data_IF_971653402722
#
_entry.id   IF_971653402722
#
_cell.length_a   1.000
_cell.length_b   1.000
_cell.length_c   1.000
_cell.angle_alpha   90.00
_cell.angle_beta   90.00
_cell.angle_gamma   90.00
#
_symmetry.space_group_name_H-M   'P 1'
#
loop_
_entity.id
_entity.type
_entity.pdbx_description
1 polymer ?
#
# COMPACT_ATOMS: atom_id res chain seq x y z
N UNK A 1 10.60 -24.64 43.14
CA UNK A 1 11.48 -23.61 42.59
C UNK A 1 11.26 -23.98 40.91
N UNK A 2 11.49 -25.25 40.33
CA UNK A 2 12.15 -25.49 39.25
C UNK A 2 10.28 -25.80 38.32
N UNK A 3 9.28 -25.72 38.43
CA UNK A 3 8.14 -25.50 37.82
C UNK A 3 7.85 -23.99 37.51
N UNK A 4 8.27 -22.32 38.32
CA UNK A 4 8.15 -21.58 38.13
C UNK A 4 8.82 -21.01 37.28
N UNK A 5 9.90 -21.75 37.29
CA UNK A 5 11.40 -21.03 35.90
C UNK A 5 10.68 -21.56 34.69
N UNK A 6 10.10 -22.72 34.49
CA UNK A 6 9.81 -23.60 33.34
C UNK A 6 8.69 -22.42 32.91
N UNK A 7 7.34 -22.24 33.45
CA UNK A 7 5.87 -21.72 33.53
C UNK A 7 6.83 -20.52 33.11
N UNK A 8 7.60 -19.85 33.95
CA UNK A 8 8.11 -18.13 33.00
C UNK A 8 8.89 -18.12 32.11
N UNK A 9 9.64 -19.19 31.47
CA UNK A 9 9.97 -19.55 30.10
C UNK A 9 8.86 -19.49 28.99
N UNK A 10 7.76 -20.55 29.10
CA UNK A 10 6.17 -20.85 28.49
C UNK A 10 5.67 -19.06 28.11
N UNK A 11 5.61 -17.77 29.41
CA UNK A 11 5.19 -17.08 28.82
C UNK A 11 6.08 -15.90 28.09
N UNK A 12 7.49 -16.19 28.37
CA UNK A 12 7.98 -15.56 27.20
C UNK A 12 8.24 -15.55 25.83
N UNK A 13 7.86 -17.08 25.79
CA UNK A 13 7.75 -17.83 24.46
C UNK A 13 6.42 -17.10 23.27
N UNK A 14 5.57 -17.15 24.34
CA UNK A 14 3.87 -16.43 23.87
C UNK A 14 4.20 -15.22 23.48
N UNK A 15 4.76 -14.61 24.66
CA UNK A 15 4.75 -12.90 24.54
C UNK A 15 5.80 -12.35 23.53
N UNK A 16 6.95 -13.48 23.12
CA UNK A 16 7.31 -12.84 21.70
C UNK A 16 6.92 -12.98 20.33
N UNK A 17 6.00 -14.44 20.34
CA UNK A 17 5.41 -14.78 18.95
C UNK A 17 4.46 -13.28 18.97
N UNK A 18 3.39 -12.97 20.03
CA UNK A 18 2.81 -12.37 19.51
C UNK A 18 3.08 -10.66 18.99
N UNK A 19 4.33 -10.15 19.74
CA UNK A 19 4.91 -9.19 19.69
C UNK A 19 5.51 -9.03 17.58
N UNK A 20 5.63 -10.41 17.55
CA UNK A 20 6.48 -10.39 16.09
C UNK A 20 5.39 -10.68 15.16
N UNK A 21 3.91 -11.39 15.36
CA UNK A 21 2.87 -11.28 14.71
C UNK A 21 2.34 -9.98 15.10
N UNK A 22 2.19 -9.14 15.98
CA UNK A 22 1.76 -7.44 15.39
C UNK A 22 2.62 -6.83 14.40
N UNK A 23 3.82 -7.10 14.33
CA UNK A 23 4.99 -6.43 13.88
C UNK A 23 4.41 -6.77 11.89
N UNK A 24 4.29 -7.61 12.00
CA UNK A 24 3.85 -8.12 10.74
C UNK A 24 3.22 -8.01 10.31
N UNK A 25 2.05 -8.05 10.87
CA UNK A 25 0.61 -7.69 10.28
C UNK A 25 0.48 -5.63 9.99
N UNK A 26 1.11 -5.27 10.83
CA UNK A 26 1.46 -3.89 10.43
C UNK A 26 2.70 -3.41 9.38
N UNK A 27 3.39 -3.90 8.96
CA UNK A 27 4.13 -4.55 7.79
C UNK A 27 3.26 -4.51 6.37
N UNK A 28 2.40 -5.28 6.59
CA UNK A 28 1.55 -6.08 6.18
C UNK A 28 0.16 -5.35 5.87
N UNK A 29 0.26 -4.42 6.80
CA UNK A 29 -0.90 -3.58 6.68
C UNK A 29 -1.51 -3.16 4.55
N UNK A 30 -2.71 -3.77 4.06
CA UNK A 30 -3.51 -3.06 3.10
C UNK A 30 -4.20 -2.38 3.06
N UNK A 31 -4.33 -1.54 2.12
CA UNK A 31 -5.72 -0.92 1.69
C UNK A 31 -6.62 -1.50 1.27
N UNK A 32 -7.67 -1.58 1.65
CA UNK A 32 -8.78 -2.46 1.38
C UNK A 32 -10.02 -2.17 0.24
N UNK A 33 -10.05 -2.32 -0.84
CA UNK A 33 -10.75 -1.92 -1.61
C UNK A 33 -12.24 -2.98 -1.76
N UNK A 34 -13.48 -2.84 -1.66
CA UNK A 34 -14.26 -3.81 -1.27
C UNK A 34 -15.23 -4.03 -0.35
N UNK A 35 -15.55 -4.70 0.27
CA UNK A 35 -16.14 -5.33 1.12
C UNK A 35 -15.00 -6.42 2.05
N UNK A 36 -15.03 -6.38 3.75
CA UNK A 36 -14.12 -7.32 4.15
C UNK A 36 -13.79 -8.78 3.64
N UNK A 37 -14.85 -9.49 3.74
CA UNK A 37 -15.20 -10.71 3.86
C UNK A 37 -15.53 -11.23 2.02
N UNK A 38 -14.67 -10.69 1.22
CA UNK A 38 -14.59 -10.88 -0.03
C UNK A 38 -14.44 -12.48 -0.63
N UNK A 39 -14.52 -13.15 -0.63
CA UNK A 39 -14.17 -14.56 -1.02
C UNK A 39 -13.05 -14.71 -1.70
N UNK A 40 -12.78 -14.12 -2.67
CA UNK A 40 -11.80 -13.74 -3.69
C UNK A 40 -10.84 -12.23 -3.26
N UNK A 41 -9.70 -12.86 -2.74
CA UNK A 41 -8.29 -11.91 -2.70
C UNK A 41 -7.53 -11.62 -3.40
N UNK A 42 -7.37 -10.42 -4.21
CA UNK A 42 -6.63 -9.65 -4.86
C UNK A 42 -5.91 -8.97 -4.42
N UNK A 43 -4.39 -9.27 -4.18
CA UNK A 43 -3.34 -8.60 -3.58
C UNK A 43 -2.65 -8.09 -4.95
N UNK A 44 -2.16 -6.74 -5.28
CA UNK A 44 -1.27 -5.61 -5.81
C UNK A 44 -0.37 -5.32 -5.12
N UNK A 45 0.77 -5.27 -5.67
CA UNK A 45 1.88 -4.88 -5.18
C UNK A 45 2.27 -3.80 -6.57
N UNK A 46 1.98 -2.26 -5.80
CA UNK A 46 2.36 -1.38 -7.13
C UNK A 46 3.32 -0.46 -6.75
N UNK A 47 3.60 0.43 -7.29
CA UNK A 47 4.40 1.52 -7.46
C UNK A 47 3.97 2.57 -8.13
N UNK A 48 4.08 3.96 -7.29
CA UNK A 48 3.64 4.78 -7.71
C UNK A 48 4.20 5.99 -9.02
N UNK A 49 5.59 5.07 -8.96
CA UNK A 49 6.22 5.68 -10.53
C UNK A 49 6.21 4.99 -11.40
N UNK A 50 5.31 3.74 -11.65
CA UNK A 50 5.00 2.37 -12.44
C UNK A 50 3.89 2.82 -13.61
N UNK A 51 4.32 2.75 -14.91
CA UNK A 51 3.29 3.28 -15.93
C UNK A 51 2.61 1.72 -16.13
N UNK A 52 2.95 0.45 -15.63
CA UNK A 52 1.65 -0.68 -15.97
C UNK A 52 1.22 -0.32 -14.46
N UNK A 53 1.68 -0.17 -13.70
CA UNK A 53 0.32 -0.24 -12.60
C UNK A 53 -0.73 1.00 -12.79
N UNK A 54 -0.24 2.30 -13.36
CA UNK A 54 -0.94 3.04 -13.60
C UNK A 54 -2.54 2.53 -14.88
N UNK A 55 -1.56 1.86 -15.82
CA UNK A 55 -2.40 0.78 -16.83
C UNK A 55 -3.57 0.10 -15.87
N UNK A 56 -3.16 -0.50 -15.41
CA UNK A 56 -4.05 -1.65 -14.43
C UNK A 56 -4.97 -0.61 -14.06
N UNK A 57 -4.72 0.13 -13.05
CA UNK A 57 -5.63 1.27 -12.67
C UNK A 57 -6.71 1.54 -13.46
N UNK A 58 -6.32 2.38 -14.26
CA UNK A 58 -6.98 3.21 -15.86
C UNK A 58 -7.81 2.23 -16.39
N UNK A 59 -7.59 1.20 -16.47
CA UNK A 59 -7.80 0.32 -17.62
C UNK A 59 -8.54 -1.16 -17.60
N UNK A 60 -7.66 -1.67 -16.23
CA UNK A 60 -8.27 -3.42 -16.01
C UNK A 60 -8.92 -3.40 -14.62
N UNK A 61 -8.27 -2.27 -13.28
CA UNK A 61 -8.99 -2.26 -12.41
C UNK A 61 -10.75 -1.53 -11.91
N UNK A 62 -10.91 -0.97 -13.25
CA UNK A 62 -12.35 -0.28 -13.25
C UNK A 62 -13.59 -1.53 -13.36
N UNK A 63 -13.10 -2.33 -14.75
CA UNK A 63 -13.72 -3.30 -14.91
C UNK A 63 -13.72 -4.28 -13.99
N UNK A 64 -13.10 -5.04 -13.25
CA UNK A 64 -12.75 -5.80 -11.78
C UNK A 64 -13.47 -5.49 -10.88
N UNK A 65 -13.50 -4.15 -10.53
CA UNK A 65 -14.23 -3.35 -9.70
C UNK A 65 -15.75 -3.52 -9.48
N UNK A 66 -16.02 -3.62 -11.13
CA UNK A 66 -17.54 -3.26 -11.68
C UNK A 66 -17.90 -4.93 -11.67
N UNK A 67 -17.78 -5.77 -11.93
CA UNK A 67 -17.61 -7.46 -12.48
C UNK A 67 -17.87 -8.17 -11.36
N UNK A 68 -16.45 -8.23 -9.68
CA UNK A 68 -16.17 -8.68 -8.63
C UNK A 68 -16.25 -7.58 -7.24
N UNK A 69 -15.97 -6.45 -7.64
CA UNK A 69 -15.99 -5.62 -5.84
C UNK A 69 -16.66 -5.41 -5.74
N UNK A 70 -17.56 -4.81 -6.51
CA UNK A 70 -18.79 -4.20 -6.56
C UNK A 70 -19.95 -5.10 -5.91
N UNK A 71 -19.83 -6.48 -6.73
CA UNK A 71 -20.50 -7.22 -6.53
C UNK A 71 -19.47 -8.40 -4.98
N UNK A 72 -19.62 -7.19 -4.27
CA UNK A 72 -18.79 -8.36 -3.22
C UNK A 72 -18.37 -9.88 -3.25
N UNK A 73 -18.08 -10.48 -4.56
CA UNK A 73 -17.16 -11.90 -4.73
C UNK A 73 -15.43 -11.51 -4.82
N UNK A 74 -14.81 -10.42 -4.72
CA UNK A 74 -13.44 -10.29 -4.32
C UNK A 74 -13.54 -8.80 -3.39
N UNK A 75 -12.40 -8.46 -3.20
CA UNK A 75 -11.66 -7.63 -2.93
C UNK A 75 -10.40 -7.24 -3.16
N UNK A 76 -9.98 -5.85 -3.41
CA UNK A 76 -8.62 -5.65 -3.64
C UNK A 76 -7.62 -5.52 -2.69
N UNK A 77 -6.29 -5.95 -2.02
CA UNK A 77 -5.43 -5.08 -1.48
C UNK A 77 -4.36 -4.80 -1.89
N UNK A 78 -4.47 -3.75 -1.70
CA UNK A 78 -3.29 -2.87 -2.36
C UNK A 78 -1.92 -2.41 -1.51
N UNK A 79 -1.08 -2.67 -1.69
CA UNK A 79 0.39 -2.72 -1.07
C UNK A 79 1.14 -1.73 -1.77
N UNK A 80 1.77 -1.14 -0.68
CA UNK A 80 2.96 -0.15 -1.83
C UNK A 80 4.18 -0.78 -2.07
N UNK A 81 4.95 -0.70 -2.96
CA UNK A 81 6.35 -0.99 -3.65
C UNK A 81 6.82 -0.22 -4.30
N UNK A 82 7.39 0.91 -3.62
CA UNK A 82 7.99 1.97 -4.43
C UNK A 82 9.29 1.55 -4.74
N UNK A 83 9.63 1.87 -5.81
CA UNK A 83 10.95 1.52 -6.80
C UNK A 83 11.68 2.58 -6.16
N UNK A 84 11.28 3.96 -7.00
CA UNK A 84 12.28 4.98 -6.64
C UNK A 84 11.33 6.17 -5.56
N UNK A 85 12.24 6.96 -5.28
CA UNK A 85 12.17 8.50 -4.48
C UNK A 85 10.77 8.78 -4.83
N UNK A 86 10.35 9.36 -6.25
CA UNK A 86 9.23 9.63 -6.53
C UNK A 86 8.14 9.00 -5.99
N UNK A 87 8.19 7.62 -6.70
CA UNK A 87 7.01 6.63 -5.54
C UNK A 87 6.81 6.68 -4.17
N UNK A 88 8.06 6.82 -3.17
CA UNK A 88 7.96 6.97 -2.33
C UNK A 88 7.31 8.40 -1.79
N UNK A 89 7.22 9.23 -2.53
CA UNK A 89 6.59 10.69 -2.29
C UNK A 89 5.00 10.69 -2.17
N UNK A 90 4.37 9.67 -3.61
CA UNK A 90 3.32 9.43 -3.94
C UNK A 90 2.42 8.46 -2.64
N UNK A 91 3.43 7.53 -2.49
CA UNK A 91 2.87 6.34 -1.22
C UNK A 91 2.97 7.47 -0.14
N UNK A 92 3.52 7.86 0.21
CA UNK A 92 3.77 9.18 1.69
C UNK A 92 2.65 10.12 1.56
N UNK A 93 2.46 10.10 0.31
CA UNK A 93 0.74 11.15 0.47
C UNK A 93 -0.47 10.38 0.26
N UNK A 94 -0.27 8.96 -0.23
CA UNK A 94 -1.70 7.77 -0.29
C UNK A 94 -1.78 7.55 0.92
N UNK A 95 -1.06 7.36 1.75
CA UNK A 95 -0.96 6.45 3.01
C UNK A 95 -1.48 6.99 4.39
N UNK A 96 -1.27 8.90 3.68
CA UNK A 96 -1.62 9.99 4.93
C UNK A 96 -3.28 10.18 4.59
N UNK A 97 -3.51 9.50 3.32
CA UNK A 97 -5.05 9.94 3.26
C UNK A 97 -6.03 8.83 4.17
N UNK A 98 -7.36 9.33 4.86
CA UNK A 98 -8.27 8.01 5.51
C UNK A 98 -8.71 7.67 4.41
N UNK A 99 -9.71 6.28 4.99
CA UNK A 99 -10.09 5.46 3.98
C UNK A 99 -10.98 5.59 3.01
N UNK A 100 -11.60 6.90 2.99
CA UNK A 100 -12.75 7.18 1.94
C UNK A 100 -11.89 7.94 1.05
N UNK A 101 -10.87 8.98 0.85
CA UNK A 101 -9.29 9.36 0.21
C UNK A 101 -9.33 8.82 -0.28
N UNK A 102 -8.46 7.37 0.28
CA UNK A 102 -7.10 6.56 -0.25
C UNK A 102 -7.13 6.39 -1.84
N UNK A 103 -8.46 5.59 -1.92
CA UNK A 103 -8.14 5.16 -3.57
C UNK A 103 -9.11 6.02 -4.11
N UNK A 104 -9.64 7.10 -4.28
CA UNK A 104 -9.71 8.25 -4.58
C UNK A 104 -8.42 9.09 -5.40
N UNK A 105 -7.84 9.68 -4.16
CA UNK A 105 -6.36 9.89 -4.47
C UNK A 105 -5.20 9.10 -5.21
N UNK A 106 -5.30 7.65 -4.57
CA UNK A 106 -4.50 7.10 -5.28
C UNK A 106 -4.83 6.68 -7.04
N UNK A 107 -6.36 6.32 -7.23
CA UNK A 107 -6.53 6.55 -8.38
C UNK A 107 -5.82 7.96 -8.89
N UNK A 108 -6.27 9.18 -9.00
CA UNK A 108 -5.79 10.13 -9.37
C UNK A 108 -4.71 10.49 -9.34
N UNK A 109 -3.20 10.10 -8.83
CA UNK A 109 -2.26 9.98 -9.16
C UNK A 109 -1.93 9.31 -10.09
N UNK A 110 -2.45 8.11 -10.52
CA UNK A 110 -1.96 6.87 -11.68
C UNK A 110 -2.56 7.28 -12.62
N UNK A 111 -4.05 8.27 -13.08
CA UNK A 111 -4.44 9.05 -13.85
C UNK A 111 -3.54 9.79 -14.24
N UNK A 112 -2.94 10.65 -12.89
CA UNK A 112 -2.32 11.81 -13.97
C UNK A 112 -0.30 11.82 -13.69
N UNK A 113 -0.19 10.48 -13.51
CA UNK A 113 1.33 9.58 -13.52
C UNK A 113 2.56 10.55 -13.91
N UNK A 114 2.32 10.76 -15.48
CA UNK A 114 3.16 11.20 -16.23
C UNK A 114 3.50 12.98 -15.44
N UNK A 115 2.33 13.24 -15.27
CA UNK A 115 2.36 14.99 -15.02
C UNK A 115 3.15 15.43 -13.75
N UNK A 116 2.96 14.82 -12.81
CA UNK A 116 3.55 14.68 -11.55
C UNK A 116 4.93 14.15 -11.25
N UNK A 117 5.42 13.08 -12.02
CA UNK A 117 6.54 12.26 -11.99
C UNK A 117 7.52 12.39 -13.02
N UNK A 118 7.14 13.25 -13.71
CA UNK A 118 7.98 14.01 -14.60
C UNK A 118 8.29 15.41 -14.51
N UNK A 119 7.50 16.18 -13.43
CA UNK A 119 7.51 17.25 -13.11
C UNK A 119 9.31 17.88 -12.47
N UNK A 120 9.27 18.98 -12.84
CA UNK A 120 10.52 19.66 -12.16
C UNK A 120 9.89 19.94 -10.47
N UNK A 121 9.10 20.44 -10.36
CA UNK A 121 8.04 20.70 -8.87
C UNK A 121 7.24 19.69 -8.58
N UNK A 122 8.01 18.66 -7.86
CA UNK A 122 7.24 16.90 -7.66
C UNK A 122 5.65 17.07 -6.95
N UNK A 123 5.64 18.23 -5.74
CA UNK A 123 5.48 18.37 -5.04
C UNK A 123 4.20 19.50 -5.19
N UNK A 124 4.53 20.33 -5.96
CA UNK A 124 3.40 21.49 -7.15
C UNK A 124 2.30 20.64 -7.56
N UNK A 125 2.87 19.28 -8.53
CA UNK A 125 1.78 18.75 -9.56
C UNK A 125 1.00 18.04 -8.96
N UNK A 126 1.77 17.31 -7.78
CA UNK A 126 0.81 16.47 -7.16
C UNK A 126 -0.12 17.20 -5.99
N UNK A 127 0.19 18.36 -5.79
CA UNK A 127 -0.70 19.17 -5.19
C UNK A 127 -2.26 19.46 -6.74
N UNK A 128 -1.44 20.28 -8.07
CA UNK A 128 -2.07 20.35 -8.56
C UNK A 128 -3.28 19.84 -9.19
N UNK A 129 -3.08 18.43 -9.11
CA UNK A 129 -3.21 17.06 -9.21
C UNK A 129 -4.28 16.68 -8.38
N UNK A 130 -4.51 17.01 -6.92
CA UNK A 130 -5.49 16.30 -5.60
C UNK A 130 -6.00 17.29 -5.79
N UNK A 131 -5.63 18.77 -5.95
CA UNK A 131 -7.00 20.00 -5.96
C UNK A 131 -8.55 19.78 -6.29
N UNK A 132 -8.65 19.05 -7.35
CA UNK A 132 -9.83 19.12 -7.35
C UNK A 132 -10.96 17.54 -7.22
N UNK A 133 -9.98 16.84 -5.64
CA UNK A 133 -10.68 16.07 -4.68
C UNK A 133 -10.49 17.10 -3.28
N UNK A 134 -10.45 18.38 -3.31
CA UNK A 134 -10.12 19.05 -2.37
C UNK A 134 -9.23 18.80 -1.17
N UNK A 135 -8.34 18.24 -1.33
CA UNK A 135 -7.16 17.89 -1.14
C UNK A 135 -6.36 19.48 -0.99
N UNK A 136 -6.33 20.20 0.09
CA UNK A 136 -5.60 21.12 0.90
C UNK A 136 -4.55 21.18 0.25
N UNK A 137 -3.31 22.11 0.02
CA UNK A 137 -1.79 22.26 0.18
C UNK A 137 -1.39 22.12 1.55
N UNK A 138 -1.92 22.63 2.47
CA UNK A 138 -1.44 22.54 4.27
C UNK A 138 -1.56 20.91 4.36
N UNK A 139 -2.66 20.48 4.13
CA UNK A 139 -2.54 18.58 4.23
C UNK A 139 -1.43 17.84 3.55
N UNK A 140 -1.90 18.13 2.35
CA UNK A 140 -0.82 17.34 1.68
C UNK A 140 0.81 17.86 2.17
N UNK A 141 1.40 18.84 2.50
CA UNK A 141 2.68 19.48 3.22
C UNK A 141 2.63 18.58 4.64
N UNK A 142 1.68 18.80 5.23
CA UNK A 142 1.41 18.22 6.93
C UNK A 142 2.17 16.53 6.54
N UNK A 143 1.88 15.89 5.17
CA UNK A 143 1.66 14.24 4.93
C UNK A 143 3.78 14.09 4.82
N UNK A 144 4.02 15.25 4.68
CA UNK A 144 5.60 15.32 4.61
C UNK A 144 6.31 15.70 5.13
N UNK A 145 5.88 16.31 6.22
CA UNK A 145 6.82 16.99 7.30
C UNK A 145 7.64 16.17 7.95
N UNK A 146 8.93 16.95 8.67
CA UNK A 146 9.59 16.41 9.57
C UNK A 146 8.98 16.12 11.03
N UNK A 147 8.22 14.62 10.93
CA UNK A 147 7.93 14.54 12.16
C UNK A 147 7.84 12.88 12.30
N UNK A 148 7.25 12.46 13.54
CA UNK A 148 7.61 11.25 14.17
C UNK A 148 6.28 10.28 13.18
N UNK A 149 5.15 10.88 12.37
CA UNK A 149 4.44 10.06 12.63
C UNK A 149 5.08 9.83 10.74
N UNK A 150 5.11 10.58 10.43
CA UNK A 150 6.24 10.50 9.45
C UNK A 150 6.61 9.47 8.75
N UNK A 151 7.52 9.63 9.49
CA UNK A 151 9.03 9.11 9.89
C UNK A 151 8.99 7.47 9.90
N UNK A 152 7.47 7.26 10.65
CA UNK A 152 7.26 5.84 11.18
C UNK A 152 6.92 5.44 9.90
N UNK A 153 5.60 5.94 9.14
CA UNK A 153 5.30 6.10 7.79
C UNK A 153 6.56 5.82 6.52
N UNK A 154 7.02 5.85 6.62
CA UNK A 154 8.43 5.93 5.41
C UNK A 154 9.09 4.78 5.59
N UNK A 155 9.52 4.50 7.17
CA UNK A 155 10.36 2.95 7.40
C UNK A 155 9.04 1.88 7.26
N UNK A 156 8.08 1.96 7.52
CA UNK A 156 6.98 0.88 7.28
C UNK A 156 6.77 0.71 5.46
N UNK A 157 7.09 1.73 4.87
CA UNK A 157 7.10 1.55 3.60
C UNK A 157 7.90 0.92 3.05
N UNK A 158 9.35 0.93 3.19
CA UNK A 158 10.59 0.37 3.40
C UNK A 158 10.22 -0.94 3.77
N UNK A 159 10.22 -0.80 4.96
CA UNK A 159 9.80 -1.95 5.69
C UNK A 159 9.00 -3.49 4.81
N UNK A 160 7.80 -2.73 4.24
CA UNK A 160 6.39 -3.41 3.44
C UNK A 160 7.24 -4.06 2.07
N UNK A 161 7.93 -2.65 1.48
CA UNK A 161 8.69 -3.37 0.28
C UNK A 161 9.77 -4.35 0.44
N UNK A 162 10.32 -4.41 1.21
CA UNK A 162 11.72 -5.50 1.62
C UNK A 162 11.11 -6.58 1.81
N UNK A 163 10.25 -7.34 2.81
CA UNK A 163 9.20 -8.29 3.17
C UNK A 163 8.89 -8.30 1.69
N UNK A 164 8.25 -7.71 0.97
CA UNK A 164 7.87 -8.10 -0.17
C UNK A 164 8.80 -8.68 -1.28
N UNK A 165 9.94 -8.19 -1.33
CA UNK A 165 10.91 -8.45 -2.30
C UNK A 165 11.37 -9.70 -1.66
N UNK A 166 11.52 -10.10 -0.44
CA UNK A 166 12.45 -11.39 0.27
C UNK A 166 11.27 -12.66 0.59
N UNK A 167 10.69 -12.33 1.22
CA UNK A 167 9.65 -13.87 1.70
C UNK A 167 8.16 -13.50 0.62
N UNK A 168 7.55 -12.37 -0.53
CA UNK A 168 6.86 -13.17 -1.10
C UNK A 168 7.64 -13.10 -2.54
N UNK A 169 8.51 -12.96 -3.03
CA UNK A 169 9.17 -13.03 -4.13
C UNK A 169 8.48 -11.63 -5.04
N UNK A 170 8.46 -10.70 -4.61
CA UNK A 170 8.03 -9.32 -5.17
C UNK A 170 9.20 -8.98 -6.07
N UNK A 171 9.62 -9.07 -7.27
CA UNK A 171 10.36 -8.41 -8.24
C UNK A 171 10.13 -7.28 -9.12
N UNK A 172 9.33 -6.96 -9.30
CA UNK A 172 8.47 -6.21 -10.30
C UNK A 172 7.50 -4.99 -9.94
N UNK A 173 6.69 -4.55 -10.72
CA UNK A 173 5.50 -4.32 -10.21
C UNK A 173 4.89 -3.66 -11.54
N UNK A 174 3.75 -4.30 -12.25
CA UNK A 174 2.75 -4.25 -10.71
C UNK A 174 2.97 -6.09 -10.93
N UNK A 175 3.18 -6.71 -8.82
CA UNK A 175 2.74 -8.19 -9.14
C UNK A 175 1.46 -8.57 -8.57
N UNK A 176 1.12 -9.23 -8.91
CA UNK A 176 -0.56 -10.04 -8.00
C UNK A 176 -0.98 -11.27 -7.66
N UNK A 177 -1.42 -11.29 -6.87
CA UNK A 177 -1.41 -12.61 -5.84
C UNK A 177 -3.23 -12.83 -5.71
N UNK A 178 -3.30 -13.97 -6.22
CA UNK A 178 -5.13 -14.08 -6.07
C UNK A 178 -5.22 -15.37 -5.10
N UNK A 179 -6.04 -15.47 -3.90
CA UNK A 179 -6.11 -16.16 -2.93
C UNK A 179 -4.54 -16.52 -2.38
N UNK A 180 -3.11 -15.82 -2.07
CA UNK A 180 -2.33 -15.93 -2.06
C UNK A 180 -0.72 -16.84 -2.99
N UNK A 181 -1.84 -17.06 -4.55
CA UNK A 181 -1.48 -17.20 -5.84
C UNK A 181 -0.48 -16.34 -6.04
N UNK A 182 0.81 -16.27 -6.60
CA UNK A 182 1.58 -15.36 -7.62
C UNK A 182 0.72 -15.44 -8.86
N UNK A 183 0.03 -14.46 -9.70
CA UNK A 183 -0.45 -15.05 -10.64
C UNK A 183 1.23 -14.57 -12.01
N UNK A 184 1.09 -15.48 -12.60
CA UNK A 184 2.05 -15.34 -13.73
C UNK A 184 1.66 -14.95 -14.76
N UNK A 185 2.46 -13.57 -15.55
CA UNK A 185 2.15 -13.06 -16.84
C UNK A 185 2.48 -11.42 -16.92
N UNK A 186 2.62 -10.75 -18.06
CA UNK A 186 2.93 -9.50 -18.57
C UNK A 186 1.28 -9.05 -18.16
N UNK A 187 1.11 -7.30 -17.58
CA UNK A 187 0.10 -7.09 -17.46
C UNK A 187 -0.05 -5.46 -17.84
#
# INVERSE_FOLDING_TARGET
>A
MQYIKTFLIFIFLIISKIVIAQDEEELLSARVLGIENAPIIIEEYASMSCGHCASFHIQTLPEIKKKYIDTGRAKLLFRDFPLDRTAMLGSMVTQCMNEKQFFPVLNRLFQKQPEWTQSEDILESIFKTLQPLGIEKPMLLSCLEDNETNKNRWKLLLAGRDYAAKQKGVDATPTFFVNGKKVEGRF
#
